data_IF_326561149861
#
_entry.id   IF_326561149861
#
_cell.length_a   1.000
_cell.length_b   1.000
_cell.length_c   1.000
_cell.angle_alpha   90.00
_cell.angle_beta   90.00
_cell.angle_gamma   90.00
#
_symmetry.space_group_name_H-M   'P 1'
#
loop_
_entity.id
_entity.type
_entity.pdbx_description
1 polymer ?
#
# COMPACT_ATOMS: atom_id res chain seq x y z
N UNK A 1 -1.35 -8.41 -11.11
CA UNK A 1 -1.88 -8.09 -12.26
C UNK A 1 -1.94 -6.04 -12.31
N UNK A 2 -1.95 -5.32 -11.13
CA UNK A 2 -1.61 -3.73 -11.49
C UNK A 2 -0.51 -3.56 -11.72
N UNK A 3 0.26 -4.06 -11.30
CA UNK A 3 2.20 -3.90 -11.33
C UNK A 3 2.22 -4.09 -12.99
N UNK A 4 2.01 -5.22 -13.16
CA UNK A 4 2.55 -4.86 -14.97
C UNK A 4 1.96 -4.36 -15.88
N UNK A 5 0.39 -3.56 -15.81
CA UNK A 5 -0.35 -3.08 -16.75
C UNK A 5 0.32 -1.76 -16.76
N UNK A 6 0.56 -1.35 -14.85
CA UNK A 6 1.07 0.07 -15.10
C UNK A 6 2.47 0.89 -14.39
N UNK A 7 3.25 -0.14 -15.21
CA UNK A 7 4.63 -0.46 -14.84
C UNK A 7 5.41 0.86 -15.49
N UNK A 8 4.52 1.17 -16.74
CA UNK A 8 5.02 2.61 -18.02
C UNK A 8 4.35 4.01 -17.14
N UNK A 9 3.85 3.78 -15.50
CA UNK A 9 3.68 5.47 -15.20
C UNK A 9 4.73 5.07 -13.89
N UNK A 10 5.37 4.40 -13.45
CA UNK A 10 6.42 4.28 -12.51
C UNK A 10 6.87 5.57 -12.91
N UNK A 11 7.87 6.31 -11.68
CA UNK A 11 8.26 7.69 -11.58
C UNK A 11 9.71 7.43 -12.17
N UNK A 12 10.12 6.23 -12.16
CA UNK A 12 11.57 5.79 -12.47
C UNK A 12 11.96 4.06 -12.92
N UNK A 13 12.45 3.62 -14.10
CA UNK A 13 12.63 2.47 -14.32
C UNK A 13 13.03 1.63 -13.10
N UNK A 14 11.40 0.53 -13.32
CA UNK A 14 11.72 -0.15 -11.86
C UNK A 14 11.94 -2.15 -12.35
N UNK A 15 12.64 -2.54 -11.93
CA UNK A 15 12.56 -4.24 -11.95
C UNK A 15 11.23 -4.50 -11.73
N UNK A 16 10.49 -5.06 -12.72
CA UNK A 16 8.64 -5.40 -12.33
C UNK A 16 8.71 -6.62 -11.82
N UNK A 17 9.90 -7.28 -12.07
CA UNK A 17 9.54 -9.29 -11.54
C UNK A 17 9.99 -8.57 -9.55
N UNK A 18 11.09 -8.03 -8.91
CA UNK A 18 11.19 -7.22 -8.18
C UNK A 18 9.78 -6.64 -6.94
N UNK A 19 9.32 -5.94 -8.05
CA UNK A 19 8.23 -4.86 -7.54
C UNK A 19 6.93 -6.13 -7.54
N UNK A 20 7.04 -6.80 -8.22
CA UNK A 20 5.74 -8.13 -7.78
C UNK A 20 6.39 -9.60 -6.70
N UNK A 21 7.41 -9.31 -6.58
CA UNK A 21 7.26 -10.28 -5.14
C UNK A 21 7.30 -9.45 -3.87
N UNK A 22 7.78 -8.29 -4.29
CA UNK A 22 7.31 -6.88 -3.05
C UNK A 22 5.87 -7.38 -2.69
N UNK A 23 4.79 -6.78 -3.49
CA UNK A 23 3.64 -7.12 -3.93
C UNK A 23 3.33 -8.17 -3.17
N UNK A 24 3.58 -9.53 -3.51
CA UNK A 24 3.31 -10.81 -3.12
C UNK A 24 3.85 -11.26 -1.76
N UNK A 25 4.40 -10.63 -1.22
CA UNK A 25 5.22 -10.73 0.43
C UNK A 25 4.86 -9.78 1.30
N UNK A 26 4.42 -8.72 1.09
CA UNK A 26 4.05 -7.37 2.03
C UNK A 26 3.02 -7.69 3.16
N UNK A 27 2.28 -8.55 3.15
CA UNK A 27 0.97 -8.58 3.93
C UNK A 27 1.14 -9.56 4.39
N UNK A 28 2.23 -10.75 4.30
CA UNK A 28 2.56 -12.22 4.80
C UNK A 28 2.84 -12.26 6.19
N UNK A 29 2.90 -11.22 6.97
CA UNK A 29 3.08 -10.91 8.16
C UNK A 29 1.99 -10.80 9.01
N UNK A 30 1.20 -10.15 8.40
CA UNK A 30 -0.27 -10.03 8.70
C UNK A 30 -0.80 -11.42 8.91
N UNK A 31 -0.20 -12.52 8.70
CA UNK A 31 -0.67 -13.65 9.43
C UNK A 31 -0.88 -13.71 11.13
N UNK A 32 0.16 -13.42 11.60
CA UNK A 32 0.94 -13.09 13.28
C UNK A 32 0.36 -11.76 13.85
N UNK A 33 0.64 -10.41 12.98
CA UNK A 33 0.41 -9.53 13.12
C UNK A 33 -1.07 -8.58 13.02
N UNK A 34 -1.83 -9.07 12.45
CA UNK A 34 -3.74 -8.71 11.92
C UNK A 34 -3.23 -7.53 11.49
N UNK A 35 -4.19 -7.39 10.33
CA UNK A 35 -4.35 -6.11 9.47
C UNK A 35 -4.67 -4.96 10.57
N UNK A 36 -3.79 -3.54 9.73
CA UNK A 36 -4.60 -2.48 10.98
C UNK A 36 -5.35 -1.53 9.56
N UNK A 37 -6.14 -1.30 9.83
CA UNK A 37 -7.00 0.08 9.56
C UNK A 37 -5.89 1.31 8.67
N UNK A 38 -5.89 1.32 7.75
CA UNK A 38 -4.39 2.39 7.25
C UNK A 38 -5.55 3.92 8.23
N UNK A 39 -6.35 4.54 8.36
CA UNK A 39 -6.65 5.21 8.89
C UNK A 39 -6.85 5.68 10.92
N UNK A 40 -6.50 4.25 11.46
CA UNK A 40 -6.38 3.85 12.82
C UNK A 40 -5.13 4.37 13.49
N UNK A 41 -4.89 5.48 13.56
CA UNK A 41 -3.58 6.09 13.85
C UNK A 41 -3.29 5.09 15.71
N UNK A 42 -4.03 5.19 16.54
CA UNK A 42 -3.49 4.58 17.50
C UNK A 42 -3.00 2.83 17.29
N UNK A 43 -3.91 2.32 17.00
CA UNK A 43 -3.47 0.96 16.09
C UNK A 43 -2.29 0.70 15.34
N UNK A 44 -1.56 1.79 14.41
CA UNK A 44 -0.50 1.99 14.06
C UNK A 44 0.97 2.20 14.99
N UNK A 45 0.62 2.26 16.13
CA UNK A 45 1.73 2.46 17.46
C UNK A 45 2.62 1.61 17.44
N UNK A 46 1.98 0.16 17.56
CA UNK A 46 2.57 -1.28 17.86
C UNK A 46 2.97 -2.26 16.71
N UNK A 47 2.22 -1.80 15.61
CA UNK A 47 1.96 -2.55 13.95
C UNK A 47 3.66 -2.41 13.86
N UNK A 48 4.25 -1.86 14.10
CA UNK A 48 5.41 -1.96 13.07
C UNK A 48 6.47 -2.89 13.82
N UNK A 49 6.52 -2.90 15.26
CA UNK A 49 6.93 -3.96 15.69
C UNK A 49 6.12 -5.67 15.86
N UNK A 50 5.09 -5.36 15.69
CA UNK A 50 4.53 -7.22 15.64
C UNK A 50 5.02 -7.54 14.11
N UNK A 51 5.01 -6.85 13.39
CA UNK A 51 5.32 -6.90 11.71
C UNK A 51 6.74 -7.50 11.68
N UNK A 52 7.32 -7.09 12.30
CA UNK A 52 8.93 -6.62 12.57
C UNK A 52 8.99 -8.60 13.17
N UNK A 53 8.49 -8.62 14.51
CA UNK A 53 8.68 -10.00 14.95
C UNK A 53 7.76 -10.91 14.24
N UNK A 54 6.94 -11.07 13.07
CA UNK A 54 5.87 -11.99 12.75
C UNK A 54 6.82 -12.00 11.73
N UNK A 55 7.72 -11.17 10.58
CA UNK A 55 8.78 -11.16 9.54
C UNK A 55 9.72 -12.24 9.85
N UNK A 56 10.57 -11.88 11.22
CA UNK A 56 11.28 -12.52 11.76
C UNK A 56 11.11 -14.24 11.77
N UNK A 57 9.79 -14.21 12.67
CA UNK A 57 8.93 -15.97 13.04
C UNK A 57 9.14 -16.24 11.14
N UNK A 58 8.19 -15.79 10.68
CA UNK A 58 7.70 -16.59 9.33
C UNK A 58 8.88 -16.87 8.33
N UNK A 59 9.09 -15.76 7.94
CA UNK A 59 11.00 -16.24 6.66
C UNK A 59 11.91 -16.80 7.62
N UNK A 60 12.11 -16.67 8.59
CA UNK A 60 13.04 -17.98 9.47
C UNK A 60 12.48 -18.97 9.40
N UNK A 61 11.15 -19.74 9.06
CA UNK A 61 10.87 -21.07 8.85
C UNK A 61 11.59 -21.84 7.24
N UNK A 62 11.52 -20.76 6.55
CA UNK A 62 12.43 -20.99 5.38
C UNK A 62 13.73 -21.88 5.41
N UNK A 63 14.16 -22.27 4.29
CA UNK A 63 15.51 -22.28 4.27
C UNK A 63 16.18 -21.17 3.75
N UNK A 64 17.49 -21.19 4.93
CA UNK A 64 18.35 -19.71 5.25
C UNK A 64 18.29 -18.96 4.67
N UNK A 65 19.27 -19.34 2.69
CA UNK A 65 19.26 -18.57 1.92
C UNK A 65 17.82 -17.71 1.53
N UNK A 66 16.52 -19.13 0.98
CA UNK A 66 15.51 -18.42 1.02
C UNK A 66 14.66 -17.41 1.66
N UNK A 67 14.71 -17.74 3.41
CA UNK A 67 14.16 -16.81 4.59
C UNK A 67 14.93 -15.09 4.08
N UNK A 68 16.46 -15.22 4.31
CA UNK A 68 17.08 -13.87 4.03
C UNK A 68 16.84 -13.05 2.89
N UNK A 69 16.25 -14.30 1.69
CA UNK A 69 16.01 -13.42 0.70
C UNK A 69 14.99 -12.22 0.41
N UNK A 70 13.75 -13.37 1.29
CA UNK A 70 12.28 -12.57 1.55
C UNK A 70 12.40 -12.19 2.62
N UNK A 71 13.18 -11.98 3.07
CA UNK A 71 12.66 -10.81 4.55
C UNK A 71 13.41 -9.67 3.76
N UNK A 72 14.76 -9.83 3.59
CA UNK A 72 15.50 -8.37 2.94
C UNK A 72 14.26 -7.80 1.23
N UNK A 73 13.69 -8.21 0.73
CA UNK A 73 12.73 -7.90 -0.15
C UNK A 73 11.30 -7.17 0.69
N UNK A 74 10.75 -8.22 2.06
CA UNK A 74 9.40 -7.43 2.42
C UNK A 74 10.18 -6.22 3.32
N UNK A 75 11.30 -6.19 3.83
CA UNK A 75 11.95 -4.60 4.80
C UNK A 75 12.21 -3.76 3.74
N UNK A 76 12.76 -4.17 2.42
CA UNK A 76 12.80 -2.98 1.52
C UNK A 76 11.75 -2.84 0.66
N UNK A 77 10.37 -3.09 0.87
CA UNK A 77 9.35 -2.53 0.62
C UNK A 77 8.74 -1.86 1.57
N UNK A 78 9.01 -2.51 3.31
CA UNK A 78 8.44 -1.53 3.66
C UNK A 78 9.43 -0.07 4.36
N UNK A 79 10.43 -0.42 3.94
CA UNK A 79 11.33 1.07 3.96
C UNK A 79 11.10 2.85 2.71
N UNK A 80 10.33 1.71 1.88
CA UNK A 80 10.11 2.50 0.82
C UNK A 80 10.82 4.15 0.01
N UNK A 81 12.08 2.98 0.15
CA UNK A 81 13.22 4.10 -0.39
C UNK A 81 13.76 4.15 -1.95
N UNK A 82 13.50 2.65 -2.54
CA UNK A 82 13.61 1.88 -3.64
C UNK A 82 13.09 2.21 -4.31
N UNK A 83 13.43 2.21 -5.90
CA UNK A 83 12.04 2.67 -6.83
C UNK A 83 11.12 1.80 -6.90
N UNK A 84 11.50 0.43 -6.95
CA UNK A 84 10.94 -0.29 -6.89
C UNK A 84 9.69 -0.54 -5.51
N UNK A 85 10.53 -0.35 -4.51
CA UNK A 85 9.55 -0.11 -3.16
C UNK A 85 8.26 0.71 -3.15
N UNK A 86 8.80 2.37 -3.48
CA UNK A 86 7.89 3.62 -3.99
C UNK A 86 6.69 3.00 -5.19
N UNK A 87 7.06 2.08 -5.77
CA UNK A 87 6.16 1.94 -6.72
C UNK A 87 4.75 0.71 -6.32
N UNK A 88 5.86 0.11 -5.64
CA UNK A 88 4.82 -1.28 -4.98
C UNK A 88 3.74 -0.65 -3.94
N UNK A 89 4.36 0.45 -2.81
CA UNK A 89 3.43 0.98 -2.20
C UNK A 89 2.80 2.05 -2.65
N UNK A 90 2.86 2.67 -3.79
CA UNK A 90 1.89 3.22 -4.23
C UNK A 90 0.60 2.79 -5.19
N UNK A 91 1.31 1.53 -5.76
CA UNK A 91 -0.06 0.33 -5.81
C UNK A 91 -0.56 -0.13 -5.05
N UNK A 92 -0.26 -0.90 -3.80
CA UNK A 92 -1.04 -1.23 -2.62
C UNK A 92 -1.83 -0.02 -1.91
N UNK A 93 -1.61 1.27 -2.30
CA UNK A 93 -2.38 2.13 -1.84
C UNK A 93 -3.20 2.91 -2.79
N UNK A 94 -3.13 2.41 -3.92
CA UNK A 94 -3.83 2.87 -5.13
C UNK A 94 -5.17 1.55 -4.69
N UNK A 95 -5.12 0.53 -4.80
CA UNK A 95 -6.18 -0.25 -4.95
C UNK A 95 -7.04 -0.46 -3.82
N UNK A 96 -7.14 -0.03 -2.70
CA UNK A 96 -8.04 0.22 -1.75
C UNK A 96 -8.71 1.35 -1.57
N UNK A 97 -8.02 2.39 -2.36
CA UNK A 97 -8.68 3.77 -3.14
C UNK A 97 -9.83 3.33 -4.13
N UNK A 98 -9.21 2.84 -5.50
CA UNK A 98 -9.93 2.47 -6.48
C UNK A 98 -11.80 1.50 -6.13
N UNK A 99 -10.70 0.53 -5.36
CA UNK A 99 -12.35 -0.28 -4.76
C UNK A 99 -13.46 0.68 -3.72
N UNK A 100 -12.82 1.46 -3.10
CA UNK A 100 -13.82 2.53 -2.44
C UNK A 100 -14.63 3.41 -3.30
N UNK A 101 -14.17 4.25 -4.50
CA UNK A 101 -14.74 4.85 -5.47
C UNK A 101 -15.45 3.85 -6.43
N UNK A 102 -15.56 2.88 -6.78
CA UNK A 102 -16.52 1.54 -7.45
C UNK A 102 -17.09 1.23 -6.56
N UNK A 103 -17.20 1.04 -4.94
CA UNK A 103 -17.79 0.77 -4.55
C UNK A 103 -18.85 1.87 -4.05
N UNK A 104 -19.22 3.50 -4.51
CA UNK A 104 -19.89 4.25 -3.87
C UNK A 104 -19.52 4.91 -2.54
N UNK A 105 -17.95 4.77 -2.36
CA UNK A 105 -17.43 4.90 -1.05
C UNK A 105 -17.69 4.48 0.19
N UNK A 106 -18.21 3.24 -0.48
CA UNK A 106 -19.07 2.11 1.13
C UNK A 106 -17.80 2.29 2.61
N UNK A 107 -16.86 2.26 2.56
CA UNK A 107 -15.39 2.08 3.20
C UNK A 107 -15.07 3.28 3.92
N UNK A 108 -15.17 4.34 3.26
CA UNK A 108 -15.40 5.89 3.65
C UNK A 108 -16.49 6.19 4.15
N UNK A 109 -17.83 5.99 4.21
CA UNK A 109 -18.54 6.44 4.73
C UNK A 109 -19.03 5.61 5.84
N UNK A 110 -18.85 4.39 6.15
CA UNK A 110 -18.64 3.34 7.44
C UNK A 110 -17.46 3.68 8.14
N UNK A 111 -16.54 4.22 7.96
CA UNK A 111 -15.43 4.93 8.77
C UNK A 111 -15.44 6.39 8.98
N UNK A 112 -16.10 6.72 8.24
CA UNK A 112 -16.26 8.47 8.61
C UNK A 112 -15.32 8.96 8.27
N UNK A 113 -14.90 8.72 7.14
CA UNK A 113 -13.64 9.27 6.32
C UNK A 113 -13.86 10.48 5.66
N UNK A 114 -12.47 11.25 5.98
CA UNK A 114 -12.69 12.96 5.45
C UNK A 114 -11.82 12.93 4.25
N UNK A 115 -12.55 13.92 3.16
CA UNK A 115 -11.71 14.40 2.46
C UNK A 115 -10.08 14.64 2.49
N UNK A 116 -9.72 15.25 3.49
CA UNK A 116 -8.57 15.43 4.21
C UNK A 116 -7.98 14.19 4.39
N UNK A 117 -8.49 13.02 5.32
CA UNK A 117 -7.60 12.19 5.36
C UNK A 117 -7.46 11.27 4.39
N UNK A 118 -8.98 11.10 3.46
CA UNK A 118 -8.23 10.72 2.19
C UNK A 118 -7.21 11.14 1.23
N UNK A 119 -6.77 12.18 0.96
CA UNK A 119 -6.13 12.56 0.08
C UNK A 119 -4.59 12.49 1.16
N UNK A 120 -4.47 12.46 2.66
CA UNK A 120 -3.09 12.74 3.56
C UNK A 120 -2.60 11.20 3.21
N UNK A 121 -3.88 10.26 3.41
CA UNK A 121 -3.22 9.08 3.74
C UNK A 121 -3.13 8.46 1.80
N UNK A 122 -3.68 8.84 0.93
CA UNK A 122 -3.08 8.39 -0.40
C UNK A 122 -2.53 9.10 -1.43
N UNK A 123 -1.90 10.16 -0.72
CA UNK A 123 -0.86 11.58 -1.54
C UNK A 123 0.47 10.46 -1.85
N UNK A 124 0.53 9.14 -0.64
CA UNK A 124 1.94 9.12 -1.06
C UNK A 124 2.09 7.71 -2.15
N UNK A 125 1.04 7.66 -2.93
CA UNK A 125 1.21 7.57 -4.57
C UNK A 125 2.11 8.38 -5.22
N UNK A 126 2.20 9.55 -4.86
CA UNK A 126 2.74 10.26 -5.91
C UNK A 126 4.31 9.73 -5.81
N UNK A 127 5.05 9.33 -4.62
CA UNK A 127 6.73 8.92 -4.64
C UNK A 127 6.90 7.76 -5.61
N UNK A 128 5.87 6.86 -5.97
CA UNK A 128 5.90 5.81 -7.07
C UNK A 128 5.75 6.05 -8.28
N UNK A 129 4.44 7.07 -8.51
CA UNK A 129 3.75 7.38 -9.89
C UNK A 129 3.17 8.79 -9.86
N UNK A 130 3.38 9.50 -10.21
CA UNK A 130 2.87 11.36 -10.05
C UNK A 130 1.56 11.00 -10.85
N UNK A 131 2.05 10.34 -12.86
CA UNK A 131 0.45 9.49 -13.13
C UNK A 131 -0.20 9.25 -12.36
N UNK A 132 -0.65 8.17 -11.83
CA UNK A 132 -1.61 7.25 -10.95
C UNK A 132 -1.64 7.99 -9.94
N UNK A 133 -1.33 9.11 -8.94
CA UNK A 133 -1.78 9.91 -8.19
C UNK A 133 -2.48 10.95 -8.41
N UNK A 134 -2.38 11.91 -9.77
CA UNK A 134 -3.17 12.61 -10.32
C UNK A 134 -4.79 11.82 -10.74
N UNK A 135 -4.69 10.96 -11.13
CA UNK A 135 -6.00 9.74 -11.76
C UNK A 135 -6.68 9.76 -10.01
N UNK A 136 -5.95 9.69 -9.07
CA UNK A 136 -6.82 8.95 -7.66
C UNK A 136 -6.70 10.53 -7.10
N UNK A 137 -6.95 11.35 -7.53
CA UNK A 137 -6.66 12.97 -6.45
C UNK A 137 -8.34 13.23 -7.57
N UNK A 138 -7.79 12.84 -8.86
CA UNK A 138 -9.19 13.31 -9.51
C UNK A 138 -10.46 12.41 -9.46
N UNK A 139 -10.45 10.91 -8.91
CA UNK A 139 -11.17 10.03 -8.63
C UNK A 139 -12.00 10.65 -7.04
N UNK A 140 -10.98 11.30 -6.23
CA UNK A 140 -11.93 11.41 -4.84
C UNK A 140 -12.05 12.78 -4.70
N UNK A 141 -12.28 13.51 -5.55
CA UNK A 141 -12.68 15.03 -5.70
C UNK A 141 -13.86 14.68 -6.43
N UNK A 142 -14.50 13.46 -7.34
CA UNK A 142 -15.69 13.06 -7.75
C UNK A 142 -16.38 12.36 -6.77
N UNK A 143 -15.48 11.80 -5.84
CA UNK A 143 -16.09 11.10 -5.01
C UNK A 143 -17.05 11.85 -3.80
N UNK A 144 -16.05 13.40 -3.58
CA UNK A 144 -16.75 14.15 -3.09
C UNK A 144 -17.74 14.70 -3.15
N UNK A 145 -18.40 15.13 -4.62
CA UNK A 145 -18.74 15.83 -5.54
C UNK A 145 -20.17 14.75 -5.37
N UNK A 146 -20.11 13.65 -5.11
CA UNK A 146 -20.78 12.29 -5.25
C UNK A 146 -21.45 12.51 -3.80
N UNK A 147 -20.77 13.03 -2.96
CA UNK A 147 -21.44 12.70 -1.17
C UNK A 147 -20.69 11.48 -0.76
N UNK A 148 -20.36 10.48 -1.19
CA UNK A 148 -19.42 9.52 -0.67
C UNK A 148 -18.43 10.03 0.13
N UNK A 149 -17.75 11.31 0.19
CA UNK A 149 -16.48 11.40 1.14
C UNK A 149 -17.23 12.57 1.38
N UNK A 150 -16.85 12.88 3.19
CA UNK A 150 -16.88 13.99 3.32
C UNK A 150 -15.99 15.29 3.87
N UNK A 151 -16.26 16.92 3.41
CA UNK A 151 -15.22 17.50 3.46
C UNK A 151 -15.05 18.20 5.05
#
# INVERSE_FOLDING_TARGET
MMALLFQEHANEPVDITKVIKMLLLHDIVEIDAGDTFVYDVQASQLQEQKELEAAERLFGMLPEDQGEELFTIWREFEQAESPEAKFAKALDRLIPMLLNYHNQGQSWIENKVTETQAIQVNQKIEKGSQVLWDKAKSLIEEAVANGWLKN
#
